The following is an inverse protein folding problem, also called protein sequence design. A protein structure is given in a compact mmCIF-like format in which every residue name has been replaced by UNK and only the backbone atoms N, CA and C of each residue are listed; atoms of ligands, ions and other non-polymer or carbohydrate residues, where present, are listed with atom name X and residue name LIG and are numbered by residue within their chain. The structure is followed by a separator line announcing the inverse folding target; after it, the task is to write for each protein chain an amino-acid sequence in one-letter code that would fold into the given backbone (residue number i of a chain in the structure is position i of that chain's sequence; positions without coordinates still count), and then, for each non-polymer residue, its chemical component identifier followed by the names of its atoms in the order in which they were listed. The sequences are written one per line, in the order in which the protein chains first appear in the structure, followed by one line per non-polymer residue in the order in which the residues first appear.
data_IF_651137635231
#
_entry.id   IF_651137635231
#
_cell.length_a   1.000
_cell.length_b   1.000
_cell.length_c   1.000
_cell.angle_alpha   90.00
_cell.angle_beta   90.00
_cell.angle_gamma   90.00
#
_symmetry.space_group_name_H-M   'P 1'
#
loop_
_entity.id
_entity.type
_entity.pdbx_description
1 polymer ?
#
# COMPACT_ATOMS: atom_id res chain seq x y z
N UNK A 1 0.64 -6.45 12.23
CA UNK A 1 -0.82 -6.98 12.81
C UNK A 1 -1.78 -7.07 11.55
N UNK A 2 -1.77 -8.19 11.36
CA UNK A 2 -3.11 -8.20 10.34
C UNK A 2 -3.95 -8.03 10.48
N UNK A 3 -4.72 -6.96 9.69
CA UNK A 3 -6.33 -6.42 9.84
C UNK A 3 -6.84 -6.83 8.51
N UNK A 4 -7.67 -8.45 9.61
CA UNK A 4 -8.75 -8.68 8.96
C UNK A 4 -10.00 -8.51 8.09
N UNK A 5 -10.10 -6.91 8.13
CA UNK A 5 -11.52 -6.37 7.81
C UNK A 5 -11.61 -6.65 6.19
N UNK A 6 -12.62 -7.23 5.71
CA UNK A 6 -12.81 -7.07 4.76
C UNK A 6 -13.63 -5.90 4.03
N UNK A 7 -12.85 -4.98 4.16
CA UNK A 7 -13.09 -3.11 3.88
C UNK A 7 -11.96 -2.48 3.55
N UNK A 8 -11.79 -1.71 2.67
CA UNK A 8 -10.84 -0.73 2.00
C UNK A 8 -10.01 -0.46 2.97
N UNK A 9 -8.60 -0.76 2.96
CA UNK A 9 -7.77 -0.17 3.89
C UNK A 9 -8.51 1.89 4.01
N UNK A 10 -8.21 2.50 4.80
CA UNK A 10 -8.01 3.59 5.27
C UNK A 10 -6.76 4.43 5.25
N UNK A 11 -7.18 5.99 4.92
CA UNK A 11 -6.30 6.65 5.01
C UNK A 11 -5.76 6.92 6.50
N UNK A 12 -5.82 6.49 7.23
CA UNK A 12 -5.22 6.53 8.56
C UNK A 12 -4.04 5.08 8.23
N UNK A 13 -4.45 4.47 8.19
CA UNK A 13 -3.41 3.20 7.75
C UNK A 13 -2.36 3.30 6.99
N UNK A 14 -2.26 3.72 6.00
CA UNK A 14 -1.81 4.48 4.76
C UNK A 14 -0.85 5.60 5.76
N UNK A 15 -0.87 6.62 6.27
CA UNK A 15 -0.29 7.73 6.72
C UNK A 15 0.78 7.05 8.07
N UNK A 16 0.27 6.31 8.59
CA UNK A 16 0.66 5.15 10.04
C UNK A 16 1.84 4.33 9.03
N UNK A 17 1.52 3.54 8.73
CA UNK A 17 2.64 3.04 7.87
C UNK A 17 3.51 3.98 7.41
N UNK A 18 3.15 5.00 6.64
CA UNK A 18 4.10 5.82 5.70
C UNK A 18 5.18 6.54 7.00
N UNK A 19 4.56 6.70 7.88
CA UNK A 19 5.51 7.42 8.97
C UNK A 19 6.21 6.62 10.32
N UNK A 20 5.83 5.25 10.29
CA UNK A 20 6.60 4.39 10.57
C UNK A 20 7.60 3.99 9.61
N UNK A 21 7.44 3.73 8.27
CA UNK A 21 8.74 3.38 8.02
C UNK A 21 9.78 4.42 7.62
N UNK A 22 9.29 6.08 7.34
CA UNK A 22 10.09 7.13 7.49
C UNK A 22 11.00 7.02 9.00
N UNK A 23 10.26 6.78 10.06
CA UNK A 23 11.07 6.96 11.25
C UNK A 23 12.00 5.38 11.21
N UNK A 24 11.84 4.44 10.57
CA UNK A 24 13.08 3.32 10.27
C UNK A 24 13.62 3.79 9.42
N UNK A 25 14.10 5.02 8.53
CA UNK A 25 14.11 5.02 7.44
C UNK A 25 14.51 3.55 6.60
N UNK A 26 12.98 3.21 6.37
CA UNK A 26 12.68 2.03 4.98
C UNK A 26 11.76 2.11 4.18
N UNK A 27 12.36 2.05 3.18
CA UNK A 27 10.48 2.13 2.53
C UNK A 27 9.60 1.23 2.81
N UNK A 28 8.19 1.63 2.70
CA UNK A 28 7.33 1.12 3.49
C UNK A 28 6.37 0.74 2.24
N UNK A 29 5.60 -1.00 2.00
CA UNK A 29 4.94 -1.50 1.14
C UNK A 29 3.59 -1.70 1.73
N UNK A 30 2.31 -1.29 1.28
CA UNK A 30 1.29 -1.64 1.79
C UNK A 30 0.17 -2.84 0.59
N UNK A 31 -0.04 -3.87 1.61
CA UNK A 31 -1.15 -4.89 0.76
C UNK A 31 -2.25 -5.20 1.40
N UNK A 32 -3.34 -4.85 0.93
CA UNK A 32 -4.13 -5.28 1.32
C UNK A 32 -5.68 -6.35 0.24
N UNK A 33 -6.33 -7.13 0.66
CA UNK A 33 -7.41 -8.25 -0.08
C UNK A 33 -8.53 -7.13 -0.19
N UNK A 34 -8.87 -6.41 0.35
CA UNK A 34 -9.75 -5.22 -0.06
C UNK A 34 -9.52 -4.11 -0.59
N UNK A 35 -8.82 -3.81 -0.85
CA UNK A 35 -8.47 -2.78 -1.69
C UNK A 35 -7.98 -1.80 -0.61
N UNK A 36 -8.32 -0.18 -1.30
CA UNK A 36 -7.84 0.96 -0.67
C UNK A 36 -9.27 1.73 -0.50
N UNK A 37 -9.55 2.93 0.54
CA UNK A 37 -10.39 4.13 -0.16
C UNK A 37 -9.80 5.31 -0.98
N UNK A 38 -10.58 5.65 -1.58
CA UNK A 38 -10.15 6.54 -2.73
C UNK A 38 -8.89 7.93 -2.52
N UNK A 39 -9.35 8.33 -1.17
CA UNK A 39 -8.29 9.06 -0.47
C UNK A 39 -7.13 8.69 0.24
N UNK A 40 -7.14 6.76 0.37
CA UNK A 40 -5.85 6.44 0.84
C UNK A 40 -4.95 6.26 -0.67
N UNK A 41 -5.63 6.17 -1.46
CA UNK A 41 -5.04 5.53 -2.45
C UNK A 41 -4.25 7.05 -2.92
N UNK A 42 -5.00 8.06 -2.98
CA UNK A 42 -4.92 9.50 -3.53
C UNK A 42 -3.44 9.60 -2.68
N UNK A 43 -3.27 10.12 -1.66
CA UNK A 43 -2.95 10.05 0.12
C UNK A 43 -1.42 9.30 -0.66
N UNK A 44 -1.26 8.12 -0.77
CA UNK A 44 -0.07 7.00 -0.82
C UNK A 44 0.43 7.73 -2.61
N UNK A 45 -0.33 7.57 -3.08
CA UNK A 45 0.47 8.75 -5.15
C UNK A 45 1.33 9.67 -4.24
N UNK A 46 1.12 10.52 -3.28
CA UNK A 46 1.52 11.91 -3.30
C UNK A 46 2.53 11.33 -2.21
N UNK A 47 2.73 10.29 -0.99
CA UNK A 47 3.55 10.19 -0.64
C UNK A 47 4.65 9.16 -0.86
N UNK A 48 4.47 8.86 -2.45
CA UNK A 48 5.16 7.47 -2.98
C UNK A 48 5.19 6.47 -2.34
N UNK A 49 4.22 5.68 -1.45
CA UNK A 49 3.90 4.86 -0.71
C UNK A 49 3.81 3.79 -1.62
N UNK A 50 4.08 2.78 -2.23
CA UNK A 50 3.79 1.12 -3.06
C UNK A 50 2.42 0.78 -2.28
N UNK A 51 1.16 0.88 -3.25
CA UNK A 51 -0.38 -0.26 -2.85
C UNK A 51 -0.20 -1.72 -3.77
N UNK A 52 -0.29 -2.61 -3.06
CA UNK A 52 -0.65 -3.79 -3.53
C UNK A 52 -2.20 -4.19 -3.27
N UNK A 53 -2.78 -4.90 -4.28
CA UNK A 53 -4.44 -5.73 -4.06
C UNK A 53 -3.38 -7.26 -4.27
N UNK A 54 -3.79 -8.16 -2.77
CA UNK A 54 -3.68 -9.09 -3.35
C UNK A 54 -5.02 -9.92 -4.06
N UNK A 55 -4.57 -10.69 -4.90
CA UNK A 55 -5.98 -11.34 -5.48
C UNK A 55 -6.07 -12.60 -4.98
N UNK A 56 -6.85 -13.40 -5.26
CA UNK A 56 -7.28 -15.16 -5.06
C UNK A 56 -6.04 -15.99 -4.63
N UNK A 57 -4.89 -15.54 -5.86
CA UNK A 57 -4.06 -16.72 -6.14
C UNK A 57 -2.93 -16.33 -4.80
N UNK A 58 -2.76 -15.04 -4.20
CA UNK A 58 -1.81 -14.48 -3.24
C UNK A 58 -1.10 -13.82 -4.45
N UNK A 59 -1.12 -13.18 -5.79
CA UNK A 59 -0.06 -12.93 -6.19
C UNK A 59 -0.66 -10.98 -6.18
N UNK A 60 0.61 -10.32 -5.55
CA UNK A 60 0.29 -9.00 -5.34
C UNK A 60 0.17 -8.21 -6.82
N UNK A 61 -1.47 -7.27 -6.73
CA UNK A 61 -0.99 -6.71 -8.31
C UNK A 61 -1.01 -5.11 -8.10
N UNK A 62 0.07 -4.62 -8.50
CA UNK A 62 0.36 -2.77 -8.31
C UNK A 62 -1.15 -2.38 -8.36
N UNK A 63 -0.95 -1.19 -7.99
CA UNK A 63 -2.44 -0.44 -7.93
C UNK A 63 -2.42 0.87 -8.29
N UNK A 64 -1.39 1.54 -7.54
CA UNK A 64 -0.61 2.66 -7.63
C UNK A 64 0.51 2.51 -8.65
N UNK A 65 0.75 4.17 -9.19
CA UNK A 65 2.52 4.51 -9.71
C UNK A 65 3.22 4.17 -9.41
N UNK A 66 3.80 4.17 -7.49
CA UNK A 66 4.83 3.87 -7.12
C UNK A 66 5.10 2.64 -7.24
N UNK A 67 4.06 1.95 -7.22
CA UNK A 67 3.87 0.29 -7.15
C UNK A 67 3.90 -0.70 -8.52
N UNK A 68 3.61 0.09 -9.56
CA UNK A 68 3.81 -0.25 -11.12
C UNK A 68 4.79 0.22 -10.80
N UNK A 69 6.23 1.10 -10.91
CA UNK A 69 7.26 1.61 -10.71
C UNK A 69 8.38 0.21 -10.08
N UNK A 70 7.60 0.38 -8.38
CA UNK A 70 8.78 -0.99 -8.09
C UNK A 70 8.03 -2.32 -8.51
N UNK A 71 7.56 -2.87 -9.03
CA UNK A 71 7.32 -3.73 -10.25
C UNK A 71 8.39 -3.86 -11.32
N UNK A 72 8.39 -2.59 -12.18
CA UNK A 72 9.33 -2.25 -13.21
C UNK A 72 10.93 -2.45 -12.88
N UNK A 73 11.23 -1.65 -11.38
CA UNK A 73 12.34 -1.70 -10.53
C UNK A 73 13.34 -3.09 -10.23
N UNK A 74 12.03 -4.13 -10.10
CA UNK A 74 12.59 -5.36 -9.77
C UNK A 74 13.06 -5.50 -8.31
N UNK A 75 12.52 -4.65 -7.58
CA UNK A 75 13.78 -4.66 -6.13
C UNK A 75 13.81 -5.91 -5.39
#
# INVERSE_FOLDING_TARGET
HVDSRTRPAALRAVETLWLNALGASAAGVFFSLAGYAEDARACADGVGLPLFVLDLTGTPQPVNGPADELVSTGA
#
